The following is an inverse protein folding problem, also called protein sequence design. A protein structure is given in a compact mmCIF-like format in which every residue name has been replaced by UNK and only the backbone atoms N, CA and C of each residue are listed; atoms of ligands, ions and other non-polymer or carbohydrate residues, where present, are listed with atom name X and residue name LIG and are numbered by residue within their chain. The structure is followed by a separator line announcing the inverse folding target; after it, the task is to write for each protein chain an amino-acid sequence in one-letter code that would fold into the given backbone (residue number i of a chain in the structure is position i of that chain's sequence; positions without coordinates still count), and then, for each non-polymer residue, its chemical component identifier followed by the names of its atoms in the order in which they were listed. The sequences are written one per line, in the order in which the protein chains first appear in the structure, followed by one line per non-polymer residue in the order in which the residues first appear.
data_IF_290093793896
#
_entry.id   IF_290093793896
#
_cell.length_a   1.000
_cell.length_b   1.000
_cell.length_c   1.000
_cell.angle_alpha   90.00
_cell.angle_beta   90.00
_cell.angle_gamma   90.00
#
_symmetry.space_group_name_H-M   'P 1'
#
loop_
_entity.id
_entity.type
_entity.pdbx_description
1 polymer ?
#
# COMPACT_ATOMS: atom_id res chain seq x y z
N UNK A 1 -10.39 -16.00 33.97
CA UNK A 1 -10.80 -15.39 32.53
C UNK A 1 -10.83 -14.35 33.07
N UNK A 2 -10.08 -13.24 32.83
CA UNK A 2 -10.09 -11.73 32.63
C UNK A 2 -11.25 -11.17 32.16
N UNK A 3 -12.35 -10.44 32.30
CA UNK A 3 -13.26 -9.80 31.82
C UNK A 3 -12.55 -8.04 31.63
N UNK A 4 -12.61 -7.74 30.68
CA UNK A 4 -12.02 -6.26 30.59
C UNK A 4 -13.36 -5.45 29.71
N UNK A 5 -14.05 -4.46 30.07
CA UNK A 5 -15.75 -4.20 29.94
C UNK A 5 -16.68 -5.27 29.89
N UNK A 6 -16.51 -5.99 30.06
CA UNK A 6 -17.92 -6.89 30.06
C UNK A 6 -18.00 -7.88 29.50
N UNK A 7 -16.87 -7.50 28.08
CA UNK A 7 -16.48 -8.42 27.08
C UNK A 7 -15.84 -9.69 27.37
N UNK A 8 -16.06 -10.70 26.52
CA UNK A 8 -14.88 -11.38 26.62
C UNK A 8 -13.34 -10.98 25.79
N UNK A 9 -12.10 -11.20 26.89
CA UNK A 9 -10.76 -11.04 25.83
C UNK A 9 -10.74 -10.86 24.09
N UNK A 10 -11.03 -12.25 23.90
CA UNK A 10 -10.95 -12.31 22.89
C UNK A 10 -11.55 -11.85 21.69
N UNK A 11 -13.03 -11.24 22.03
CA UNK A 11 -14.12 -10.48 21.26
C UNK A 11 -13.23 -8.74 21.28
N UNK A 12 -12.62 -8.45 22.08
CA UNK A 12 -12.10 -7.06 22.33
C UNK A 12 -11.08 -7.11 21.68
N UNK A 13 -10.59 -8.16 21.64
CA UNK A 13 -9.22 -7.78 20.81
C UNK A 13 -9.16 -8.18 19.45
N UNK A 14 -10.28 -9.01 18.90
CA UNK A 14 -10.78 -8.83 17.75
C UNK A 14 -10.88 -7.67 17.07
N UNK A 15 -11.89 -6.68 17.83
CA UNK A 15 -12.35 -5.80 17.81
C UNK A 15 -11.26 -4.64 17.86
N UNK A 16 -10.87 -4.59 18.59
CA UNK A 16 -9.65 -3.48 18.74
C UNK A 16 -8.80 -3.70 17.57
N UNK A 17 -8.10 -4.73 17.19
CA UNK A 17 -7.59 -5.43 16.19
C UNK A 17 -8.00 -4.75 14.72
N UNK A 18 -8.94 -4.66 14.29
CA UNK A 18 -9.98 -5.02 13.13
C UNK A 18 -10.02 -3.49 13.07
N UNK A 19 -10.28 -2.50 14.44
CA UNK A 19 -10.48 -1.26 14.50
C UNK A 19 -9.37 -0.48 13.57
N UNK A 20 -8.15 -1.00 14.88
CA UNK A 20 -7.18 -0.13 14.44
C UNK A 20 -6.38 -0.49 12.88
N UNK A 21 -6.57 -1.84 12.55
CA UNK A 21 -6.39 -2.06 10.88
C UNK A 21 -7.23 -0.86 10.14
N UNK A 22 -8.87 -0.83 10.47
CA UNK A 22 -9.38 -0.02 9.65
C UNK A 22 -9.07 1.69 9.43
N UNK A 23 -8.76 1.89 10.76
CA UNK A 23 -8.18 3.45 10.97
C UNK A 23 -6.94 3.54 10.05
N UNK A 24 -5.44 2.76 10.30
CA UNK A 24 -4.63 3.01 9.83
C UNK A 24 -5.28 2.80 8.04
N UNK A 25 -5.66 1.52 7.39
CA UNK A 25 -5.87 1.97 5.76
C UNK A 25 -6.29 3.02 5.47
N UNK A 26 -7.24 3.26 6.07
CA UNK A 26 -8.28 4.90 5.37
C UNK A 26 -7.26 6.27 6.43
N UNK A 27 -6.34 6.05 6.98
CA UNK A 27 -5.22 7.03 7.18
C UNK A 27 -4.27 6.64 6.30
N UNK A 28 -3.69 5.64 5.94
CA UNK A 28 -2.79 5.41 4.58
C UNK A 28 -3.17 6.02 3.64
N UNK A 29 -4.31 5.89 3.87
CA UNK A 29 -5.37 5.96 2.08
C UNK A 29 -5.35 7.68 1.89
N UNK A 30 -5.85 8.47 3.32
CA UNK A 30 -5.97 10.34 3.25
C UNK A 30 -4.52 10.84 3.00
N UNK A 31 -3.31 9.67 3.50
CA UNK A 31 -1.80 10.13 3.20
C UNK A 31 -1.75 10.61 1.94
N UNK A 32 -1.65 9.48 1.32
CA UNK A 32 -1.63 9.33 -0.30
C UNK A 32 -2.16 9.80 -1.07
N UNK A 33 -3.02 10.43 -0.70
CA UNK A 33 -4.16 11.44 -1.50
C UNK A 33 -3.64 13.09 -1.25
N UNK A 34 -3.09 13.05 -0.23
CA UNK A 34 -2.89 14.69 0.13
C UNK A 34 -1.38 15.12 -0.29
N UNK A 35 -0.72 13.51 -0.25
CA UNK A 35 1.00 14.08 -0.51
C UNK A 35 1.45 13.33 -1.79
N UNK A 36 0.86 12.20 -2.00
CA UNK A 36 1.03 11.27 -3.81
C UNK A 36 1.00 12.24 -4.72
N UNK A 37 0.58 13.77 -5.08
CA UNK A 37 0.11 14.55 -5.91
C UNK A 37 -0.18 13.79 -7.11
N UNK A 38 -0.72 12.76 -7.55
CA UNK A 38 -1.60 11.92 -8.60
C UNK A 38 -1.32 12.87 -9.70
N UNK A 39 -1.87 14.10 -9.82
CA UNK A 39 -1.67 15.02 -11.23
C UNK A 39 -0.36 14.74 -11.90
N UNK A 40 0.41 15.45 -11.06
CA UNK A 40 1.89 15.82 -11.23
C UNK A 40 2.74 14.48 -11.96
N UNK A 41 2.30 13.35 -11.12
CA UNK A 41 2.65 11.93 -11.39
C UNK A 41 2.70 11.62 -12.90
N UNK A 42 1.05 11.46 -13.49
CA UNK A 42 0.70 11.59 -14.41
C UNK A 42 0.98 12.69 -15.79
N UNK A 43 1.47 13.74 -15.19
CA UNK A 43 2.16 14.47 -16.29
C UNK A 43 3.58 13.79 -15.94
N UNK A 44 4.05 13.46 -15.56
CA UNK A 44 5.74 13.09 -15.68
C UNK A 44 5.63 11.70 -16.85
N UNK A 45 4.56 10.96 -16.09
CA UNK A 45 4.24 9.45 -17.04
C UNK A 45 4.23 9.90 -18.30
N UNK A 46 3.27 11.02 -18.85
CA UNK A 46 2.78 11.43 -20.11
C UNK A 46 4.33 11.79 -20.86
N UNK A 47 4.96 12.70 -20.03
CA UNK A 47 6.34 13.40 -20.27
C UNK A 47 7.63 12.44 -20.36
N UNK A 48 7.67 11.19 -19.83
CA UNK A 48 8.21 10.31 -19.96
C UNK A 48 8.22 9.21 -21.10
N UNK A 49 6.68 9.21 -21.45
CA UNK A 49 6.35 8.22 -22.73
C UNK A 49 6.59 8.95 -23.91
N UNK A 50 6.34 10.17 -23.84
CA UNK A 50 6.72 11.40 -25.04
C UNK A 50 8.35 11.07 -24.90
N UNK A 51 9.02 11.36 -24.19
CA UNK A 51 10.39 11.05 -24.57
C UNK A 51 11.22 9.50 -25.03
N UNK A 52 10.25 8.71 -24.43
CA UNK A 52 10.69 7.48 -24.54
C UNK A 52 10.43 7.03 -26.60
N UNK A 53 9.50 7.39 -26.74
CA UNK A 53 9.22 7.59 -28.38
C UNK A 53 10.30 8.51 -29.07
N UNK A 54 10.58 9.73 -28.80
CA UNK A 54 11.73 10.55 -29.45
C UNK A 54 12.82 9.49 -29.20
N UNK A 55 13.45 8.97 -28.18
CA UNK A 55 14.54 8.33 -28.01
C UNK A 55 14.62 7.02 -28.71
N UNK A 56 13.39 6.36 -29.10
CA UNK A 56 13.33 5.45 -29.99
C UNK A 56 13.69 5.81 -31.59
N UNK A 57 13.20 6.99 -31.74
CA UNK A 57 12.98 7.47 -33.05
C UNK A 57 14.59 7.80 -33.22
N UNK A 58 14.89 8.75 -32.44
CA UNK A 58 16.26 8.94 -32.70
C UNK A 58 17.34 7.95 -32.55
N UNK A 59 17.25 6.29 -32.21
CA UNK A 59 18.18 5.52 -32.11
C UNK A 59 17.76 4.85 -33.51
N UNK A 60 16.53 5.22 -33.93
CA UNK A 60 16.32 4.49 -35.36
C UNK A 60 17.21 5.24 -36.40
N UNK A 61 17.61 6.70 -36.17
CA UNK A 61 17.96 6.85 -37.03
C UNK A 61 19.47 7.04 -36.86
N UNK A 62 20.09 6.60 -36.13
CA UNK A 62 21.42 6.39 -35.92
C UNK A 62 21.95 7.72 -34.81
N UNK A 63 21.12 8.38 -34.38
CA UNK A 63 21.46 9.88 -33.46
C UNK A 63 21.66 9.58 -32.21
N UNK A 64 22.77 9.02 -31.47
CA UNK A 64 23.50 8.49 -30.55
C UNK A 64 23.43 9.91 -29.42
N UNK A 65 24.09 10.85 -30.02
CA UNK A 65 23.93 11.85 -29.27
C UNK A 65 22.32 12.96 -28.94
N UNK A 66 21.57 12.83 -29.91
CA UNK A 66 20.45 13.22 -29.31
C UNK A 66 19.54 11.89 -28.42
N UNK A 67 19.43 10.74 -28.60
CA UNK A 67 19.23 9.86 -27.70
C UNK A 67 19.70 9.77 -26.35
N UNK A 68 21.11 10.35 -26.31
CA UNK A 68 21.42 10.63 -24.39
C UNK A 68 21.12 11.67 -24.79
N UNK A 69 21.01 12.75 -24.69
CA UNK A 69 20.31 14.07 -23.65
C UNK A 69 19.19 13.77 -23.31
N UNK A 70 18.28 13.02 -24.64
CA UNK A 70 17.26 13.15 -24.52
C UNK A 70 17.06 11.43 -22.93
N UNK A 71 17.43 10.50 -23.16
CA UNK A 71 17.23 9.91 -21.81
C UNK A 71 18.13 10.98 -20.55
N UNK A 72 19.33 11.93 -20.38
CA UNK A 72 19.37 12.61 -19.60
C UNK A 72 18.40 13.54 -18.55
N UNK A 73 17.04 13.88 -20.02
CA UNK A 73 15.95 14.58 -19.43
C UNK A 73 15.29 14.00 -18.46
N UNK A 74 14.83 12.09 -18.87
CA UNK A 74 14.58 11.13 -17.75
C UNK A 74 14.57 11.21 -16.53
N UNK A 75 15.69 11.12 -15.89
CA UNK A 75 16.76 11.26 -14.77
C UNK A 75 15.61 12.16 -14.22
N UNK A 76 15.77 13.32 -14.17
CA UNK A 76 14.98 14.47 -13.18
C UNK A 76 13.38 14.00 -13.19
N UNK A 77 12.95 13.93 -14.15
CA UNK A 77 11.34 13.69 -14.31
C UNK A 77 11.26 12.61 -13.38
N UNK A 78 11.90 11.00 -13.85
CA UNK A 78 11.59 9.85 -12.85
C UNK A 78 11.96 10.51 -11.45
N UNK A 79 12.94 10.83 -11.61
CA UNK A 79 13.44 11.61 -9.83
C UNK A 79 12.52 12.26 -8.77
N UNK A 80 11.71 12.95 -10.27
CA UNK A 80 10.19 13.77 -9.59
C UNK A 80 9.52 13.11 -8.80
N UNK A 81 9.10 11.93 -9.71
CA UNK A 81 8.09 11.20 -9.70
C UNK A 81 8.06 9.94 -8.20
N UNK A 82 9.10 9.81 -7.89
CA UNK A 82 9.93 8.76 -7.04
C UNK A 82 9.25 9.79 -5.79
N UNK A 83 10.29 11.05 -5.57
CA UNK A 83 9.94 11.90 -4.41
C UNK A 83 8.55 11.72 -4.29
N UNK A 84 7.31 12.21 -5.47
CA UNK A 84 5.86 12.52 -4.70
C UNK A 84 5.47 10.84 -4.47
N UNK A 85 5.77 9.91 -5.18
CA UNK A 85 5.41 8.27 -4.55
C UNK A 85 6.18 8.30 -3.09
N UNK A 86 7.22 8.18 -2.78
CA UNK A 86 7.69 7.94 -1.71
C UNK A 86 7.69 8.88 -0.15
N UNK A 87 7.28 10.66 -0.45
CA UNK A 87 6.53 11.30 0.42
C UNK A 87 5.27 10.44 1.13
N UNK A 88 4.92 10.31 0.95
CA UNK A 88 3.12 9.63 1.67
C UNK A 88 3.98 8.28 2.60
N UNK A 89 4.96 7.51 1.55
CA UNK A 89 5.60 6.47 2.32
C UNK A 89 6.31 6.50 3.81
N UNK A 90 6.74 7.93 3.68
CA UNK A 90 7.46 8.43 5.01
C UNK A 90 7.10 8.43 5.86
N UNK A 91 5.80 8.72 6.05
CA UNK A 91 4.51 9.38 7.01
C UNK A 91 4.15 7.59 7.25
N UNK A 92 3.40 6.97 6.20
CA UNK A 92 2.85 5.66 6.01
C UNK A 92 3.34 4.17 7.25
N UNK A 93 4.98 4.52 6.58
CA UNK A 93 5.66 3.25 7.20
C UNK A 93 6.44 3.30 8.61
N UNK A 94 6.56 4.48 9.20
CA UNK A 94 6.64 4.28 10.76
C UNK A 94 5.48 3.71 11.31
N UNK A 95 4.57 4.71 11.24
CA UNK A 95 3.25 3.57 11.61
C UNK A 95 2.83 2.47 11.71
N UNK A 96 3.33 1.90 10.23
CA UNK A 96 3.41 0.12 9.57
C UNK A 96 4.02 -0.03 10.85
N UNK A 97 5.03 0.02 11.17
CA UNK A 97 6.03 -0.95 12.09
C UNK A 97 5.43 -0.80 13.76
N UNK A 98 4.93 0.40 13.54
CA UNK A 98 4.42 1.10 15.60
C UNK A 98 3.49 -0.06 15.75
N UNK A 99 2.28 0.34 14.87
CA UNK A 99 0.89 -0.94 15.21
C UNK A 99 1.26 -1.93 15.65
N UNK A 100 1.63 -3.00 14.59
CA UNK A 100 1.65 -4.11 14.81
C UNK A 100 2.23 -4.93 15.95
N UNK A 101 3.58 -4.32 16.44
CA UNK A 101 4.86 -4.04 17.52
C UNK A 101 3.61 -3.70 18.53
N UNK A 102 2.78 -2.97 18.95
CA UNK A 102 1.87 -2.30 19.72
C UNK A 102 0.82 -3.47 20.12
N UNK A 103 0.41 -3.74 18.83
CA UNK A 103 -0.95 -4.57 19.52
C UNK A 103 -0.53 -5.64 20.02
N UNK A 104 1.11 -6.43 19.50
CA UNK A 104 1.10 -7.85 19.85
C UNK A 104 1.84 -7.51 21.34
N UNK A 105 2.30 -6.57 21.74
CA UNK A 105 2.26 -6.25 23.19
C UNK A 105 0.95 -6.35 23.92
N UNK A 106 0.22 -5.64 23.35
CA UNK A 106 -1.43 -5.48 24.56
C UNK A 106 -1.76 -6.86 24.16
N UNK A 107 -2.03 -7.63 23.49
CA UNK A 107 -2.77 -8.67 22.98
C UNK A 107 -1.94 -9.93 22.98
N UNK A 108 -0.78 -10.05 23.40
CA UNK A 108 -0.01 -11.68 23.35
C UNK A 108 -0.52 -12.46 23.32
N UNK A 109 -1.81 -13.35 23.67
CA UNK A 109 -2.69 -14.41 24.15
C UNK A 109 -3.58 -14.32 22.53
N UNK A 110 -3.46 -13.03 21.75
CA UNK A 110 -4.97 -13.30 21.66
C UNK A 110 -4.50 -14.21 20.08
N UNK A 111 -5.42 -14.86 19.23
CA UNK A 111 -5.60 -15.68 18.33
C UNK A 111 -6.37 -15.88 17.71
N UNK A 112 -6.96 -16.26 16.65
CA UNK A 112 -8.01 -16.69 16.08
C UNK A 112 -7.83 -17.53 14.75
N UNK A 113 -8.38 -18.67 14.69
CA UNK A 113 -8.49 -19.47 13.64
C UNK A 113 -10.03 -19.66 12.99
N UNK A 114 -9.65 -19.24 11.27
CA UNK A 114 -10.27 -19.29 10.06
C UNK A 114 -10.74 -20.41 9.76
N UNK A 115 -12.07 -20.79 9.19
CA UNK A 115 -12.77 -21.86 8.56
C UNK A 115 -12.07 -22.42 7.39
N UNK A 116 -11.02 -21.35 6.90
CA UNK A 116 -10.32 -21.64 5.58
C UNK A 116 -8.94 -20.78 5.61
N UNK A 117 -8.04 -21.53 4.87
CA UNK A 117 -6.68 -20.95 4.69
C UNK A 117 -6.65 -19.67 3.96
N UNK A 118 -5.81 -18.62 4.48
CA UNK A 118 -5.24 -17.54 3.59
C UNK A 118 -3.95 -17.79 2.92
N UNK A 119 -3.49 -17.38 1.81
CA UNK A 119 -1.82 -17.11 1.37
C UNK A 119 -1.25 -15.80 2.27
N UNK A 120 -0.30 -16.14 3.06
CA UNK A 120 0.29 -15.18 3.11
C UNK A 120 1.82 -15.20 2.72
N UNK A 121 2.00 -13.88 2.10
CA UNK A 121 3.24 -13.57 1.71
C UNK A 121 4.78 -12.66 2.04
N UNK A 122 4.37 -12.47 3.33
CA UNK A 122 5.29 -11.66 4.08
C UNK A 122 6.32 -13.03 5.50
N UNK A 123 5.98 -14.00 5.31
CA UNK A 123 6.82 -14.92 6.10
C UNK A 123 7.01 -16.35 5.50
N UNK A 124 8.54 -16.42 5.59
CA UNK A 124 9.35 -17.77 5.47
C UNK A 124 8.63 -17.79 3.52
N UNK A 125 10.46 -16.81 2.56
CA UNK A 125 10.13 -17.06 1.32
C UNK A 125 10.32 -18.63 1.41
N UNK A 126 11.08 -19.56 1.69
CA UNK A 126 11.48 -20.74 1.47
C UNK A 126 9.84 -21.61 1.06
N UNK A 127 8.58 -21.42 1.71
CA UNK A 127 7.58 -22.15 1.59
C UNK A 127 6.52 -20.99 1.47
N UNK A 128 6.57 -20.32 0.54
CA UNK A 128 5.64 -18.97 -0.57
C UNK A 128 4.94 -20.04 -1.56
N UNK A 129 3.66 -20.05 -1.63
CA UNK A 129 2.81 -18.48 -0.88
C UNK A 129 2.69 -20.21 0.45
N UNK A 130 2.71 -19.30 1.62
CA UNK A 130 2.37 -20.27 2.82
C UNK A 130 0.92 -20.05 3.09
N UNK A 131 0.39 -20.84 2.99
CA UNK A 131 -1.40 -21.37 3.70
C UNK A 131 -1.38 -21.14 4.72
N UNK A 132 -2.17 -20.29 5.85
CA UNK A 132 -2.55 -20.30 7.06
C UNK A 132 -3.48 -20.19 7.41
N UNK A 133 -4.42 -20.72 8.57
CA UNK A 133 -5.72 -20.44 9.00
C UNK A 133 -5.66 -19.80 10.44
N UNK A 134 -4.60 -19.99 10.92
CA UNK A 134 -4.17 -19.25 12.25
C UNK A 134 -3.64 -18.36 12.35
N UNK A 135 -4.22 -17.30 12.77
CA UNK A 135 -3.80 -15.87 12.99
C UNK A 135 -4.12 -15.06 14.36
N UNK A 136 -2.37 -14.73 14.82
CA UNK A 136 -2.06 -13.93 15.62
C UNK A 136 -2.67 -12.23 15.81
N UNK A 137 -2.29 -11.42 16.52
CA UNK A 137 -2.61 -9.92 16.33
C UNK A 137 -1.94 -9.66 15.35
N UNK A 138 -0.83 -9.46 15.09
CA UNK A 138 0.10 -8.98 13.64
C UNK A 138 -0.51 -9.47 12.48
N UNK A 139 -0.60 -10.94 12.03
CA UNK A 139 -1.06 -11.78 11.51
C UNK A 139 -2.74 -10.97 10.99
N UNK A 140 -3.63 -10.69 11.85
CA UNK A 140 -4.98 -10.53 11.81
C UNK A 140 -5.10 -9.17 11.21
N UNK A 141 -4.31 -8.15 12.05
CA UNK A 141 -4.17 -6.63 11.63
C UNK A 141 -3.69 -6.79 9.92
N UNK A 142 -2.58 -7.39 9.49
CA UNK A 142 -2.20 -7.27 8.28
C UNK A 142 -3.13 -7.63 7.07
N UNK A 143 -3.98 -8.95 7.38
CA UNK A 143 -5.12 -9.08 6.80
C UNK A 143 -6.36 -8.28 6.28
N UNK A 144 -6.90 -7.25 7.41
CA UNK A 144 -7.30 -6.99 7.59
C UNK A 144 -7.02 -5.15 6.39
N UNK A 145 -5.90 -4.94 7.37
CA UNK A 145 -5.50 -3.62 6.29
C UNK A 145 -4.81 -4.22 4.44
N UNK A 146 -4.91 -5.13 4.39
CA UNK A 146 -4.66 -5.59 2.85
C UNK A 146 -6.29 -5.60 2.33
N UNK A 147 -7.31 -6.27 2.53
CA UNK A 147 -8.54 -5.97 2.31
C UNK A 147 -9.21 -4.94 2.20
N UNK A 148 -9.14 -4.51 3.49
CA UNK A 148 -9.67 -3.43 3.49
C UNK A 148 -9.15 -1.97 2.73
N UNK A 149 -7.72 -2.26 2.31
CA UNK A 149 -7.04 -1.21 1.65
C UNK A 149 -7.59 -1.46 0.31
N UNK A 150 -7.64 -2.47 -0.16
CA UNK A 150 -7.79 -3.29 -1.48
C UNK A 150 -9.74 -2.84 -1.95
N UNK A 151 -10.62 -2.70 -0.65
CA UNK A 151 -12.02 -2.51 -0.56
C UNK A 151 -11.87 -0.97 -1.01
N UNK A 152 -11.40 0.33 -0.14
CA UNK A 152 -10.77 1.44 -0.49
C UNK A 152 -10.54 1.87 -1.98
N UNK A 153 -9.83 1.03 -2.37
CA UNK A 153 -9.12 1.89 -3.43
C UNK A 153 -10.56 1.26 -5.00
N UNK A 154 -11.25 0.06 -4.84
CA UNK A 154 -12.32 0.09 -5.78
C UNK A 154 -13.61 0.52 -5.54
N UNK A 155 -13.87 1.25 -4.33
CA UNK A 155 -14.60 2.38 -3.59
C UNK A 155 -14.30 3.71 -4.30
N UNK A 156 -13.02 3.77 -4.50
CA UNK A 156 -12.22 5.26 -4.87
C UNK A 156 -12.81 5.20 -6.39
N UNK A 157 -12.29 4.33 -7.38
CA UNK A 157 -12.12 3.87 -8.41
C UNK A 157 -12.88 3.84 -8.81
N UNK A 158 -14.39 3.39 -8.32
CA UNK A 158 -15.99 3.66 -9.20
C UNK A 158 -16.30 5.05 -8.57
N UNK A 159 -15.91 5.90 -7.80
CA UNK A 159 -16.24 6.74 -7.83
C UNK A 159 -15.91 8.05 -8.92
N UNK A 160 -14.47 7.88 -9.20
CA UNK A 160 -13.68 8.03 -10.01
C UNK A 160 -14.22 7.98 -11.53
N UNK A 161 -14.78 6.61 -11.88
CA UNK A 161 -15.42 6.33 -12.79
C UNK A 161 -16.81 6.84 -13.05
N UNK A 162 -17.54 7.46 -12.36
CA UNK A 162 -19.04 7.95 -12.43
C UNK A 162 -18.55 9.22 -12.78
N UNK A 163 -17.59 10.08 -11.91
CA UNK A 163 -17.60 11.55 -11.85
C UNK A 163 -17.44 11.96 -13.36
N UNK A 164 -16.29 11.15 -14.04
CA UNK A 164 -15.89 11.47 -15.55
C UNK A 164 -16.86 11.30 -16.73
N UNK A 165 -17.98 10.13 -16.46
CA UNK A 165 -19.14 10.52 -17.30
C UNK A 165 -20.38 11.34 -17.20
N UNK A 166 -20.36 12.13 -16.26
CA UNK A 166 -21.03 13.18 -16.12
C UNK A 166 -20.26 14.64 -16.28
#
# INVERSE_FOLDING_TARGET
MAYMFGMDYEVFAFCAVTLVAILYAIFSHFITLKLGNRQRVKEIQARVNQITKEVQEASKRGDSKTAEKLQGEMSPLLMESMKHQFKPLLVIFPLLFILPGMLRSYFPFYSIKLGFALPVFIQNFDRFPNWRDFFGPVGWFWVFVLFFSLFLQLVFSMKDRFAKKK
#
